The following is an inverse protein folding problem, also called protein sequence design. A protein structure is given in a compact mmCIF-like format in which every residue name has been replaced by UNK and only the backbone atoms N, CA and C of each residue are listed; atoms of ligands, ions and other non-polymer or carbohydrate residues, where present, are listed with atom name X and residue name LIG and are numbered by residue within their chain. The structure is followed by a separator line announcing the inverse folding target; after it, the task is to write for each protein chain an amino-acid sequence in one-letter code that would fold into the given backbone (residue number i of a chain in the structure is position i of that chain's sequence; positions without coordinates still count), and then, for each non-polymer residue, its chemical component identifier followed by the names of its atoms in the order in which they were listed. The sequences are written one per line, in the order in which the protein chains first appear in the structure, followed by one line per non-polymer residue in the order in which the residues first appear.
data_IF_126942525166
#
_entry.id   IF_126942525166
#
_cell.length_a   1.000
_cell.length_b   1.000
_cell.length_c   1.000
_cell.angle_alpha   90.00
_cell.angle_beta   90.00
_cell.angle_gamma   90.00
#
_symmetry.space_group_name_H-M   'P 1'
#
loop_
_entity.id
_entity.type
_entity.pdbx_description
1 polymer ?
#
# COMPACT_ATOMS: atom_id res chain seq x y z
N UNK A 1 -11.55 -12.21 38.02
CA UNK A 1 -10.76 -12.48 36.83
C UNK A 1 -9.65 -11.64 36.35
N UNK A 2 -8.02 -11.44 36.62
CA UNK A 2 -7.38 -10.61 36.40
C UNK A 2 -7.14 -10.15 35.08
N UNK A 3 -7.93 -9.44 34.56
CA UNK A 3 -6.94 -9.00 32.87
C UNK A 3 -5.59 -8.66 32.92
N UNK A 4 -4.96 -9.23 32.37
CA UNK A 4 -3.39 -9.03 32.44
C UNK A 4 -2.92 -7.55 31.24
N UNK A 5 -2.49 -6.75 32.22
CA UNK A 5 -2.48 -5.53 31.40
C UNK A 5 -0.98 -5.31 30.79
N UNK A 6 -0.05 -6.89 30.50
CA UNK A 6 1.18 -6.49 30.06
C UNK A 6 1.59 -7.29 28.64
N UNK A 7 0.69 -6.60 27.78
CA UNK A 7 1.38 -6.80 26.10
C UNK A 7 0.91 -5.77 25.88
N UNK A 8 2.20 -4.86 24.99
CA UNK A 8 2.68 -4.30 23.73
C UNK A 8 2.24 -3.53 23.62
N UNK A 9 2.60 -2.11 24.19
CA UNK A 9 2.40 -0.42 23.78
C UNK A 9 4.26 -0.46 23.14
N UNK A 10 4.14 -1.14 21.80
CA UNK A 10 5.23 -0.57 21.13
C UNK A 10 4.87 0.97 20.94
N UNK A 11 5.33 1.73 21.25
CA UNK A 11 5.59 3.38 20.63
C UNK A 11 6.07 3.77 19.36
N UNK A 12 5.88 3.39 18.29
CA UNK A 12 6.31 3.07 16.62
C UNK A 12 6.39 5.25 16.96
N UNK A 13 7.65 5.52 17.48
CA UNK A 13 8.47 7.05 17.18
C UNK A 13 8.79 7.14 15.33
N UNK A 14 7.60 7.28 14.80
CA UNK A 14 7.89 7.81 13.36
C UNK A 14 8.73 9.03 12.77
N UNK A 15 9.47 9.50 13.15
CA UNK A 15 10.45 10.51 12.82
C UNK A 15 9.75 10.72 11.08
N UNK A 16 9.11 11.54 10.73
CA UNK A 16 9.14 11.94 9.78
C UNK A 16 9.96 13.56 9.32
N UNK A 17 11.14 12.84 8.65
CA UNK A 17 11.84 13.97 8.01
C UNK A 17 11.29 14.26 6.58
N UNK A 18 10.52 14.93 6.38
CA UNK A 18 9.95 15.60 5.20
C UNK A 18 11.30 16.51 4.68
N UNK A 19 11.29 16.06 4.06
CA UNK A 19 12.73 16.07 2.39
C UNK A 19 12.10 16.52 1.80
N UNK A 20 11.19 17.77 1.37
CA UNK A 20 10.50 18.82 0.35
C UNK A 20 11.47 19.30 -0.44
N UNK A 21 12.14 18.37 -1.02
CA UNK A 21 12.95 18.76 -2.53
C UNK A 21 12.05 19.41 -3.70
N UNK A 22 12.10 20.88 -3.29
CA UNK A 22 11.47 22.05 -3.83
C UNK A 22 12.30 21.54 -5.56
N UNK A 23 11.51 21.02 -6.45
CA UNK A 23 12.00 21.08 -7.73
C UNK A 23 12.38 22.90 -7.92
N UNK A 24 13.20 22.83 -8.01
CA UNK A 24 14.04 24.07 -8.40
C UNK A 24 13.72 23.95 -9.88
N UNK A 25 12.77 24.50 -11.23
CA UNK A 25 12.60 24.52 -12.14
C UNK A 25 13.71 24.47 -12.97
N UNK A 26 13.97 22.88 -13.43
CA UNK A 26 14.92 22.92 -14.11
C UNK A 26 14.72 23.45 -15.87
N UNK A 27 15.67 24.68 -16.03
CA UNK A 27 15.35 25.14 -17.12
C UNK A 27 16.63 24.02 -17.94
N UNK A 28 15.77 23.30 -19.19
CA UNK A 28 16.32 22.69 -19.75
C UNK A 28 17.69 22.88 -20.21
N UNK A 29 18.97 22.07 -19.45
CA UNK A 29 20.13 22.60 -19.54
C UNK A 29 20.13 22.02 -21.58
N UNK A 30 20.09 23.21 -22.03
CA UNK A 30 20.57 23.39 -23.69
C UNK A 30 22.25 22.65 -23.63
N UNK A 31 22.10 21.36 -24.07
CA UNK A 31 23.32 20.80 -24.42
C UNK A 31 23.68 21.15 -25.82
N UNK A 32 25.32 21.66 -25.83
CA UNK A 32 25.43 22.25 -27.24
C UNK A 32 26.36 21.44 -27.80
N UNK A 33 26.25 20.14 -27.32
CA UNK A 33 27.36 19.19 -28.45
C UNK A 33 27.15 18.02 -27.80
N UNK A 34 27.59 16.38 -28.76
CA UNK A 34 26.54 15.33 -28.52
C UNK A 34 27.06 14.87 -27.16
N UNK A 35 28.24 15.26 -27.03
CA UNK A 35 29.06 14.61 -25.42
C UNK A 35 28.10 15.09 -24.43
N UNK A 36 27.95 16.45 -24.53
CA UNK A 36 26.94 16.98 -23.65
C UNK A 36 25.23 16.79 -23.28
N UNK A 37 25.09 16.54 -24.39
CA UNK A 37 23.91 15.99 -24.96
C UNK A 37 23.78 14.15 -24.02
N UNK A 38 24.96 13.51 -24.18
CA UNK A 38 25.01 12.50 -23.90
C UNK A 38 25.20 12.32 -22.12
N UNK A 39 25.97 13.28 -21.67
CA UNK A 39 26.39 13.32 -20.13
C UNK A 39 24.86 14.13 -19.63
N UNK A 40 24.08 14.30 -20.29
CA UNK A 40 22.27 15.16 -19.78
C UNK A 40 21.73 13.94 -19.74
N UNK A 41 21.52 13.12 -20.71
CA UNK A 41 20.56 12.07 -20.93
C UNK A 41 21.04 11.03 -19.79
N UNK A 42 22.21 10.62 -19.84
CA UNK A 42 23.13 9.44 -18.07
C UNK A 42 22.56 10.52 -17.12
N UNK A 43 22.54 11.65 -16.61
CA UNK A 43 22.25 12.08 -15.65
C UNK A 43 20.59 11.79 -15.61
N UNK A 44 19.96 12.27 -16.35
CA UNK A 44 18.32 11.78 -16.21
C UNK A 44 18.01 10.73 -16.01
N UNK A 45 18.43 9.95 -16.54
CA UNK A 45 18.16 8.34 -16.26
C UNK A 45 18.64 8.33 -15.33
N UNK A 46 19.92 8.51 -14.20
CA UNK A 46 19.95 8.18 -12.72
C UNK A 46 19.21 8.67 -12.40
N UNK A 47 18.59 9.94 -12.47
CA UNK A 47 17.82 10.47 -11.60
C UNK A 47 16.29 10.12 -11.59
N UNK A 48 15.88 9.05 -12.64
CA UNK A 48 14.66 8.28 -13.32
C UNK A 48 14.71 7.51 -12.26
N UNK A 49 16.15 6.35 -12.08
CA UNK A 49 16.32 5.31 -11.83
C UNK A 49 16.06 5.70 -10.09
N UNK A 50 16.17 6.62 -9.20
CA UNK A 50 16.31 7.19 -8.07
C UNK A 50 15.54 7.56 -7.88
N UNK A 51 14.42 8.04 -8.73
CA UNK A 51 13.06 8.25 -8.25
C UNK A 51 11.89 7.01 -8.23
N UNK A 52 12.55 5.94 -9.29
CA UNK A 52 11.83 4.61 -8.75
C UNK A 52 11.76 4.35 -7.86
N UNK A 53 13.43 3.84 -7.11
CA UNK A 53 13.75 3.68 -5.52
C UNK A 53 12.73 4.09 -4.91
N UNK A 54 12.53 5.99 -4.39
CA UNK A 54 11.74 6.49 -4.16
C UNK A 54 10.34 5.54 -3.56
N UNK A 55 9.72 5.08 -4.99
CA UNK A 55 8.39 5.27 -5.04
C UNK A 55 7.79 4.06 -4.27
N UNK A 56 9.08 2.66 -4.82
CA UNK A 56 8.92 1.52 -4.04
C UNK A 56 8.87 1.27 -2.62
N UNK A 57 10.13 2.46 -2.42
CA UNK A 57 10.38 2.50 -0.62
C UNK A 57 9.09 3.43 -0.28
N UNK A 58 8.07 3.98 -0.45
CA UNK A 58 7.32 4.64 -0.30
C UNK A 58 6.02 3.61 -0.72
N UNK A 59 6.10 2.87 -1.69
CA UNK A 59 5.05 1.87 -1.54
C UNK A 59 4.77 0.84 -0.57
N UNK A 60 5.96 0.29 -0.21
CA UNK A 60 6.68 -0.67 1.01
C UNK A 60 5.77 0.68 2.41
N UNK A 61 6.07 1.15 2.29
CA UNK A 61 5.80 2.68 3.94
C UNK A 61 3.70 2.51 3.46
N UNK A 62 3.02 2.71 2.28
CA UNK A 62 1.83 2.78 2.23
C UNK A 62 1.51 1.39 2.95
N UNK A 63 2.05 0.34 2.21
CA UNK A 63 1.79 -1.27 2.62
C UNK A 63 1.41 -1.37 3.88
N UNK A 64 2.94 -0.59 4.76
CA UNK A 64 2.71 -0.96 6.34
C UNK A 64 1.66 -0.09 7.24
N UNK A 65 1.17 1.13 6.39
CA UNK A 65 0.33 1.99 7.38
C UNK A 65 -0.89 1.11 7.07
N UNK A 66 -1.44 0.83 5.88
CA UNK A 66 -2.57 -0.27 5.81
C UNK A 66 -2.50 -1.34 6.40
N UNK A 67 -1.73 -2.35 6.83
CA UNK A 67 -1.77 -3.22 8.42
C UNK A 67 -1.77 -2.43 9.27
N UNK A 68 -1.50 -1.57 9.58
CA UNK A 68 -1.47 -1.37 11.02
C UNK A 68 -3.10 -0.45 11.01
N UNK A 69 -3.88 0.15 9.99
CA UNK A 69 -5.32 0.44 10.06
C UNK A 69 -5.77 -0.85 10.20
N UNK A 70 -5.58 -1.82 9.54
CA UNK A 70 -6.14 -3.25 9.44
C UNK A 70 -6.18 -3.70 11.15
N UNK A 71 -4.85 -3.11 11.93
CA UNK A 71 -4.59 -3.87 13.17
C UNK A 71 -5.88 -3.02 14.08
N UNK A 72 -5.80 -1.54 13.68
CA UNK A 72 -6.70 -0.85 14.73
C UNK A 72 -7.99 -0.66 14.41
N UNK A 73 -8.70 -1.47 13.40
CA UNK A 73 -9.86 -1.69 12.76
C UNK A 73 -9.81 -2.82 13.94
N UNK A 74 -9.55 -4.13 13.68
CA UNK A 74 -9.95 -5.03 15.16
C UNK A 74 -9.85 -4.81 16.21
N UNK A 75 -8.68 -3.74 16.48
CA UNK A 75 -8.81 -2.90 18.21
C UNK A 75 -10.15 -2.49 18.45
N UNK A 76 -10.96 -1.62 16.99
CA UNK A 76 -11.59 -1.02 17.55
C UNK A 76 -12.89 -1.67 17.68
N UNK A 77 -13.45 -3.01 16.74
CA UNK A 77 -14.13 -3.43 17.05
C UNK A 77 -13.99 -4.23 18.15
N UNK A 78 -12.98 -4.67 18.69
CA UNK A 78 -12.85 -5.35 20.65
C UNK A 78 -13.49 -4.49 21.33
N UNK A 79 -12.57 -3.41 21.07
CA UNK A 79 -13.20 -2.43 22.17
C UNK A 79 -14.84 -2.24 22.35
N UNK A 80 -15.17 -1.98 20.76
CA UNK A 80 -16.79 -2.02 20.98
C UNK A 80 -17.57 -2.53 21.15
N UNK A 81 -17.65 -3.98 21.06
CA UNK A 81 -17.70 -5.11 21.75
C UNK A 81 -17.70 -5.27 23.29
N UNK A 82 -16.74 -5.26 24.22
CA UNK A 82 -16.59 -4.61 25.18
C UNK A 82 -17.17 -3.90 26.32
N UNK A 83 -17.33 -2.41 25.30
CA UNK A 83 -18.07 -1.44 25.71
C UNK A 83 -19.75 -2.14 25.86
N UNK A 84 -19.91 -2.72 25.09
CA UNK A 84 -21.43 -3.52 24.57
C UNK A 84 -21.92 -4.55 25.95
N UNK A 85 -20.76 -5.42 25.83
CA UNK A 85 -20.76 -6.64 27.08
C UNK A 85 -20.91 -5.72 28.27
N UNK A 86 -20.03 -4.55 28.56
CA UNK A 86 -20.03 -3.73 29.77
C UNK A 86 -21.52 -3.03 29.86
N UNK A 87 -21.93 -2.61 29.46
CA UNK A 87 -23.08 -1.73 29.60
C UNK A 87 -24.54 -2.78 29.41
N UNK A 88 -24.61 -3.97 29.15
CA UNK A 88 -24.73 -5.03 29.22
C UNK A 88 -25.31 -5.96 30.70
N UNK A 89 -23.85 -5.76 31.03
CA UNK A 89 -23.55 -6.36 32.74
C UNK A 89 -24.02 -5.31 33.62
N UNK A 90 -23.79 -3.65 33.28
CA UNK A 90 -24.73 -2.68 34.18
C UNK A 90 -26.15 -2.97 34.10
N UNK A 91 -26.68 -3.12 33.15
CA UNK A 91 -28.32 -2.62 33.20
C UNK A 91 -28.66 -4.29 34.12
N UNK A 92 -27.98 -5.72 33.30
CA UNK A 92 -28.24 -6.71 34.63
C UNK A 92 -28.20 -6.35 35.84
N UNK A 93 -27.14 -5.98 36.66
CA UNK A 93 -26.39 -5.79 37.95
C UNK A 93 -27.96 -4.19 38.31
N UNK A 94 -28.04 -3.66 37.68
CA UNK A 94 -29.53 -2.38 38.25
C UNK A 94 -30.23 -3.06 38.59
N UNK A 95 -31.03 -4.43 37.57
CA UNK A 95 -31.92 -5.36 37.74
C UNK A 95 -32.04 -5.83 38.51
N UNK A 96 -31.08 -6.49 39.15
CA UNK A 96 -30.69 -6.90 40.52
C UNK A 96 -30.99 -6.64 41.84
N UNK A 97 -30.33 -5.47 41.37
CA UNK A 97 -30.29 -4.06 42.74
C UNK A 97 -31.64 -3.65 43.03
N UNK A 98 -32.46 -3.42 42.00
CA UNK A 98 -33.77 -3.08 41.82
C UNK A 98 -35.22 -4.13 42.76
N UNK A 99 -34.60 -5.74 42.09
CA UNK A 99 -35.47 -6.87 42.90
C UNK A 99 -34.89 -6.69 43.91
N UNK A 100 -33.54 -6.85 44.94
CA UNK A 100 -33.44 -6.91 45.98
C UNK A 100 -33.88 -5.97 46.64
N UNK A 101 -33.89 -4.34 46.15
CA UNK A 101 -34.57 -3.76 46.50
C UNK A 101 -36.18 -3.99 46.84
N UNK A 102 -36.90 -3.93 45.66
CA UNK A 102 -38.36 -5.06 46.29
C UNK A 102 -38.28 -5.72 47.51
N UNK A 103 -37.47 -6.64 47.58
CA UNK A 103 -37.33 -7.45 48.78
C UNK A 103 -37.28 -7.29 50.10
N UNK A 104 -36.45 -6.06 50.27
CA UNK A 104 -35.89 -4.99 51.35
C UNK A 104 -37.55 -5.11 51.65
N UNK A 105 -38.01 -4.20 50.32
CA UNK A 105 -39.09 -3.22 51.18
C UNK A 105 -40.21 -4.19 51.78
N UNK A 106 -40.51 -5.11 50.82
CA UNK A 106 -41.77 -6.38 51.41
C UNK A 106 -41.24 -7.36 52.31
N UNK A 107 -39.98 -7.24 52.98
CA UNK A 107 -39.70 -7.60 54.54
C UNK A 107 -40.16 -7.01 55.08
N UNK A 108 -39.43 -5.11 55.31
CA UNK A 108 -39.68 -4.22 56.00
C UNK A 108 -41.45 -4.60 56.61
N UNK A 109 -42.78 -4.40 55.10
CA UNK A 109 -43.53 -4.64 55.72
C UNK A 109 -44.34 -5.72 55.77
N UNK A 110 -43.81 -7.09 56.14
CA UNK A 110 -44.42 -7.96 56.59
C UNK A 110 -43.80 -7.93 58.44
N UNK A 111 -42.57 -7.18 58.44
CA UNK A 111 -42.07 -6.58 60.08
C UNK A 111 -42.77 -5.87 60.79
N UNK A 112 -43.33 -4.59 59.83
CA UNK A 112 -44.60 -3.83 60.54
C UNK A 112 -45.59 -4.33 60.54
N UNK A 113 -46.03 -5.36 60.23
CA UNK A 113 -47.37 -6.71 60.00
C UNK A 113 -47.04 -7.36 61.15
N UNK A 114 -46.09 -7.79 61.27
CA UNK A 114 -45.70 -8.36 62.74
C UNK A 114 -45.89 -8.04 64.30
N UNK A 115 -45.34 -6.35 63.90
CA UNK A 115 -45.60 -5.53 64.98
C UNK A 115 -46.74 -5.33 65.36
N UNK A 116 -47.87 -4.80 64.38
CA UNK A 116 -49.10 -4.53 64.43
C UNK A 116 -49.55 -5.35 64.99
N UNK A 117 -49.21 -7.18 64.92
CA UNK A 117 -50.07 -8.16 65.08
C UNK A 117 -50.11 -8.52 66.53
N UNK A 118 -48.46 -8.04 66.63
CA UNK A 118 -48.70 -8.29 68.50
C UNK A 118 -49.12 -7.50 69.50
N UNK A 119 -49.00 -6.31 68.78
CA UNK A 119 -49.81 -4.72 69.76
C UNK A 119 -51.20 -4.86 69.87
N UNK A 120 -51.84 -5.67 68.55
CA UNK A 120 -53.65 -5.96 68.44
C UNK A 120 -53.71 -7.23 69.45
N UNK A 121 -52.99 -8.07 69.40
CA UNK A 121 -53.46 -9.33 70.35
C UNK A 121 -52.55 -9.26 71.43
N UNK A 122 -52.42 -8.18 72.40
CA UNK A 122 -52.24 -7.69 73.15
C UNK A 122 -52.97 -7.08 74.04
N UNK A 123 -53.97 -6.06 72.83
CA UNK A 123 -54.65 -4.77 73.54
C UNK A 123 -55.95 -5.95 73.25
N UNK A 124 -56.30 -6.82 72.38
CA UNK A 124 -57.40 -7.84 72.86
C UNK A 124 -57.62 -8.32 73.74
N UNK A 125 -56.22 -8.72 74.33
CA UNK A 125 -56.56 -9.56 75.85
C UNK A 125 -56.46 -8.77 77.13
N UNK A 126 -56.39 -7.41 76.92
CA UNK A 126 -56.45 -6.56 77.84
C UNK A 126 -58.00 -6.23 77.91
N UNK A 127 -58.34 -6.08 76.84
CA UNK A 127 -59.85 -5.62 76.46
C UNK A 127 -61.33 -6.93 76.76
N UNK A 128 -60.86 -8.08 76.20
CA UNK A 128 -61.63 -9.05 76.68
C UNK A 128 -61.67 -9.66 78.02
N UNK A 129 -60.44 -8.82 78.56
CA UNK A 129 -60.85 -9.07 79.96
C UNK A 129 -61.39 -8.06 80.55
N UNK A 130 -62.96 -7.98 80.82
CA UNK A 130 -63.73 -6.89 81.42
C UNK A 130 -63.67 -7.77 82.93
N UNK A 131 -63.04 -8.49 83.16
CA UNK A 131 -62.59 -8.30 84.95
C UNK A 131 -60.89 -7.94 85.14
N UNK A 132 -60.91 -7.56 86.56
CA UNK A 132 -58.90 -7.67 86.88
C UNK A 132 -58.72 -8.79 87.05
N UNK A 133 -57.87 -9.19 86.54
CA UNK A 133 -57.23 -11.29 86.79
C UNK A 133 -56.54 -11.10 88.20
N UNK A 134 -56.31 -10.17 88.75
CA UNK A 134 -55.88 -10.09 90.41
C UNK A 134 -57.47 -10.71 90.88
N UNK A 135 -58.31 -10.00 90.50
CA UNK A 135 -59.37 -10.63 91.40
C UNK A 135 -60.26 -11.70 91.11
N UNK A 136 -60.18 -12.69 89.98
CA UNK A 136 -60.50 -14.02 89.07
C UNK A 136 -59.51 -14.43 90.09
N UNK A 137 -57.76 -14.65 90.16
CA UNK A 137 -57.07 -15.41 91.00
C UNK A 137 -57.63 -15.88 93.00
N UNK A 138 -58.35 -14.87 92.84
CA UNK A 138 -58.98 -14.97 93.96
C UNK A 138 -60.30 -15.73 94.10
N UNK A 139 -60.74 -15.87 92.96
CA UNK A 139 -62.28 -16.44 93.08
C UNK A 139 -62.32 -17.10 92.22
N UNK A 140 -62.54 -18.52 92.22
CA UNK A 140 -62.91 -19.68 92.01
C UNK A 140 -62.22 -20.49 90.86
N UNK A 141 -62.81 -21.80 90.65
CA UNK A 141 -62.26 -23.01 90.19
C UNK A 141 -61.56 -23.50 88.82
N UNK A 142 -61.14 -22.54 87.95
CA UNK A 142 -61.11 -22.93 86.14
C UNK A 142 -59.43 -22.39 85.86
N UNK A 143 -58.15 -23.50 86.99
CA UNK A 143 -57.24 -23.02 86.74
C UNK A 143 -56.49 -23.33 85.45
N UNK A 144 -56.97 -24.50 85.17
CA UNK A 144 -57.04 -25.14 83.75
C UNK A 144 -57.17 -24.06 81.92
N UNK A 145 -58.21 -23.09 82.35
CA UNK A 145 -58.37 -22.58 81.42
C UNK A 145 -57.61 -20.98 81.42
N UNK A 146 -57.26 -20.49 82.03
CA UNK A 146 -56.21 -19.37 82.96
C UNK A 146 -54.81 -20.01 82.51
N UNK A 147 -54.20 -21.22 82.88
CA UNK A 147 -52.97 -22.37 82.29
C UNK A 147 -52.80 -22.25 80.76
N UNK A 148 -54.17 -22.11 79.91
CA UNK A 148 -54.14 -22.85 78.89
C UNK A 148 -53.94 -21.19 78.06
N UNK A 149 -54.48 -19.97 78.68
CA UNK A 149 -54.32 -18.72 78.07
C UNK A 149 -52.86 -18.39 77.99
N UNK A 150 -52.23 -18.39 79.15
CA UNK A 150 -50.85 -17.89 79.26
C UNK A 150 -49.70 -18.86 78.46
N UNK A 151 -50.10 -20.35 78.54
CA UNK A 151 -48.95 -20.77 77.27
C UNK A 151 -49.56 -20.74 75.69
N UNK A 152 -50.79 -20.00 75.92
CA UNK A 152 -51.12 -19.50 73.91
C UNK A 152 -50.51 -18.65 74.10
N UNK A 153 -50.38 -17.29 74.79
CA UNK A 153 -49.43 -16.54 74.73
C UNK A 153 -47.81 -16.52 74.57
N UNK A 154 -47.51 -17.39 75.57
CA UNK A 154 -46.16 -17.66 75.65
C UNK A 154 -45.58 -18.06 74.26
N UNK A 155 -46.41 -19.25 73.74
CA UNK A 155 -46.24 -19.62 72.25
C UNK A 155 -46.63 -18.92 71.34
N UNK A 156 -47.00 -17.58 71.38
CA UNK A 156 -47.42 -16.38 70.79
C UNK A 156 -46.28 -15.85 70.28
N UNK A 157 -45.80 -15.28 71.56
CA UNK A 157 -45.06 -14.38 72.03
C UNK A 157 -43.63 -15.02 71.52
N UNK A 158 -43.06 -16.27 71.72
CA UNK A 158 -41.79 -17.34 71.34
C UNK A 158 -41.90 -17.12 69.58
N UNK A 159 -43.22 -17.50 68.65
CA UNK A 159 -43.10 -17.28 67.42
C UNK A 159 -43.24 -16.11 66.90
N UNK A 160 -43.77 -15.33 67.43
CA UNK A 160 -43.41 -13.48 66.92
C UNK A 160 -42.27 -13.44 67.08
N UNK A 161 -41.59 -13.23 68.29
CA UNK A 161 -40.30 -13.04 68.27
C UNK A 161 -39.20 -13.50 67.58
N UNK A 162 -39.46 -15.01 67.18
CA UNK A 162 -38.53 -15.73 65.99
C UNK A 162 -39.13 -15.22 65.18
N UNK A 163 -40.00 -15.08 64.48
CA UNK A 163 -40.32 -14.64 62.63
C UNK A 163 -39.62 -12.93 62.71
N UNK A 164 -39.75 -12.12 63.90
CA UNK A 164 -38.80 -10.70 63.70
C UNK A 164 -37.64 -11.09 63.64
N UNK A 165 -37.17 -11.93 64.52
CA UNK A 165 -35.39 -12.26 64.32
C UNK A 165 -35.27 -12.76 62.77
N UNK A 166 -35.92 -13.61 62.45
CA UNK A 166 -35.73 -14.60 61.32
C UNK A 166 -35.50 -13.57 60.13
N UNK A 167 -36.82 -12.64 60.10
CA UNK A 167 -36.96 -10.95 58.97
C UNK A 167 -35.56 -10.14 59.10
N UNK A 168 -35.36 -9.81 60.39
CA UNK A 168 -34.48 -8.55 60.87
C UNK A 168 -32.81 -9.60 59.69
N UNK A 169 -32.60 -10.49 59.78
CA UNK A 169 -31.35 -11.22 59.92
C UNK A 169 -31.61 -11.58 58.48
N UNK A 170 -32.79 -11.91 57.43
CA UNK A 170 -32.92 -12.33 56.29
C UNK A 170 -32.99 -10.44 56.11
N UNK A 171 -33.66 -8.94 56.13
CA UNK A 171 -33.58 -7.56 56.09
C UNK A 171 -31.32 -7.55 55.90
N UNK A 172 -31.09 -8.16 56.32
CA UNK A 172 -29.48 -7.42 57.07
C UNK A 172 -28.74 -8.25 55.58
N UNK A 173 -29.13 -9.55 55.65
CA UNK A 173 -28.21 -10.06 54.38
C UNK A 173 -28.75 -9.50 53.01
N UNK A 174 -30.03 -9.30 52.76
CA UNK A 174 -30.26 -8.35 51.88
C UNK A 174 -29.86 -6.99 51.56
N UNK A 175 -29.80 -6.40 52.81
CA UNK A 175 -28.81 -4.88 52.39
C UNK A 175 -27.62 -5.23 51.82
N UNK A 176 -26.43 -6.24 52.52
CA UNK A 176 -25.27 -6.34 52.19
C UNK A 176 -25.32 -7.17 51.00
N UNK A 177 -26.22 -8.13 50.52
CA UNK A 177 -25.91 -8.23 48.92
C UNK A 177 -26.35 -7.12 48.27
N UNK A 178 -27.27 -6.10 48.40
CA UNK A 178 -27.72 -4.73 47.65
C UNK A 178 -26.13 -4.07 47.79
N UNK A 179 -25.54 -3.57 48.73
CA UNK A 179 -24.29 -3.38 48.79
C UNK A 179 -22.97 -3.64 47.77
N UNK A 180 -23.07 -4.91 48.12
CA UNK A 180 -22.00 -5.83 46.87
C UNK A 180 -22.48 -5.88 45.31
N UNK A 181 -23.55 -5.32 45.11
CA UNK A 181 -24.26 -5.10 43.96
C UNK A 181 -23.86 -3.40 43.22
N UNK A 182 -23.87 -2.68 44.22
CA UNK A 182 -23.72 -1.26 43.91
C UNK A 182 -22.22 -1.41 43.67
N UNK A 183 -21.45 -1.86 44.43
CA UNK A 183 -20.13 -1.90 44.43
C UNK A 183 -19.56 -2.53 42.89
N UNK A 184 -20.12 -3.81 42.25
CA UNK A 184 -20.09 -4.46 40.98
C UNK A 184 -20.49 -3.51 40.10
N UNK A 185 -21.32 -2.44 40.38
CA UNK A 185 -22.07 -1.72 39.53
C UNK A 185 -21.00 -0.45 39.10
N UNK A 186 -20.36 -0.30 40.28
CA UNK A 186 -19.37 1.29 40.38
C UNK A 186 -18.42 0.58 39.58
N UNK A 187 -17.50 -0.61 39.58
CA UNK A 187 -16.70 -1.27 38.78
C UNK A 187 -16.35 -1.68 37.34
N UNK A 188 -18.20 -1.54 37.25
CA UNK A 188 -18.01 -2.30 35.72
C UNK A 188 -18.88 -0.40 34.78
N UNK A 189 -18.96 0.26 35.73
CA UNK A 189 -19.31 1.58 35.20
C UNK A 189 -17.83 2.47 34.95
N UNK A 190 -16.82 2.25 36.03
CA UNK A 190 -15.17 2.58 35.99
C UNK A 190 -14.86 1.71 34.49
N UNK A 191 -15.11 0.40 34.57
CA UNK A 191 -14.51 -0.20 33.32
C UNK A 191 -15.04 0.64 31.94
N UNK A 192 -16.33 0.55 31.89
CA UNK A 192 -17.22 1.42 30.89
C UNK A 192 -16.58 2.52 29.87
N UNK A 193 -16.21 3.50 31.17
CA UNK A 193 -15.56 4.67 30.90
C UNK A 193 -14.10 4.82 30.64
N UNK A 194 -13.44 3.98 31.10
CA UNK A 194 -12.31 3.68 30.54
C UNK A 194 -11.97 3.06 28.78
N UNK A 195 -12.91 1.87 28.92
CA UNK A 195 -12.73 1.61 27.23
C UNK A 195 -13.45 2.25 26.21
N UNK A 196 -14.36 3.46 27.06
CA UNK A 196 -14.62 4.51 26.18
C UNK A 196 -13.94 5.64 25.85
N UNK A 197 -13.07 5.74 26.87
CA UNK A 197 -11.67 6.36 26.35
C UNK A 197 -10.50 5.66 25.37
N UNK A 198 -10.63 4.36 25.76
CA UNK A 198 -9.77 3.31 24.52
C UNK A 198 -9.89 3.86 23.32
N UNK A 199 -11.07 3.52 23.17
CA UNK A 199 -12.04 3.64 21.97
C UNK A 199 -11.86 5.24 20.84
N UNK A 200 -12.06 6.20 21.78
CA UNK A 200 -11.25 7.32 21.58
C UNK A 200 -9.75 7.26 20.70
N UNK A 201 -9.16 7.26 21.72
CA UNK A 201 -7.66 7.20 21.72
C UNK A 201 -7.98 6.55 20.48
N UNK A 202 -7.80 5.19 20.06
CA UNK A 202 -7.26 4.59 19.29
C UNK A 202 -8.69 4.71 17.75
N UNK A 203 -9.57 5.49 17.63
CA UNK A 203 -9.83 6.38 16.83
C UNK A 203 -9.02 7.37 16.32
N UNK A 204 -8.76 8.59 16.83
CA UNK A 204 -7.46 9.29 16.61
C UNK A 204 -6.49 8.56 15.85
N UNK A 205 -5.95 7.59 16.79
CA UNK A 205 -4.60 6.81 15.99
C UNK A 205 -5.44 6.73 14.72
N UNK A 206 -6.17 5.97 14.17
CA UNK A 206 -6.58 5.76 13.09
C UNK A 206 -6.76 6.91 11.92
N UNK A 207 -7.37 7.80 12.09
CA UNK A 207 -7.39 8.99 11.85
C UNK A 207 -5.78 9.49 11.42
N UNK A 208 -4.90 9.66 12.29
CA UNK A 208 -3.21 9.95 11.91
C UNK A 208 -2.79 8.94 10.69
N UNK A 209 -3.07 7.79 11.07
CA UNK A 209 -2.44 7.04 10.35
C UNK A 209 -3.38 6.67 8.61
N UNK A 210 -4.32 7.40 8.58
CA UNK A 210 -5.12 7.29 7.61
C UNK A 210 -4.52 8.87 7.10
N UNK A 211 -4.48 9.81 7.91
CA UNK A 211 -3.64 10.73 7.42
C UNK A 211 -2.14 10.60 6.90
N UNK A 212 -1.47 9.91 6.98
CA UNK A 212 -0.16 9.65 6.35
C UNK A 212 0.18 8.49 5.46
N UNK A 213 -1.17 7.86 5.45
CA UNK A 213 -1.32 6.88 4.37
C UNK A 213 -1.51 7.64 2.87
N UNK A 214 -2.33 8.55 3.57
CA UNK A 214 -3.31 9.89 2.37
C UNK A 214 -1.61 10.51 1.85
N UNK A 215 -0.76 11.47 2.91
CA UNK A 215 -0.12 12.19 2.47
C UNK A 215 1.21 11.11 1.43
N UNK A 216 1.30 10.05 1.54
CA UNK A 216 2.23 9.13 1.48
C UNK A 216 2.22 8.67 0.01
N UNK A 217 0.81 8.34 -0.36
CA UNK A 217 0.28 8.32 -1.69
C UNK A 217 0.29 9.84 -2.82
N UNK A 218 0.17 10.63 -2.02
CA UNK A 218 0.60 11.97 -3.15
C UNK A 218 1.89 11.72 -3.24
N UNK A 219 2.66 11.30 -2.31
CA UNK A 219 4.18 11.71 -2.45
C UNK A 219 4.55 10.82 -3.74
N UNK A 220 4.07 9.28 -3.84
CA UNK A 220 4.15 8.61 -4.44
C UNK A 220 3.51 8.76 -5.95
N UNK A 221 2.48 10.09 -6.18
CA UNK A 221 2.06 10.56 -7.24
C UNK A 221 2.74 11.27 -7.77
N UNK A 222 3.55 12.60 -6.79
CA UNK A 222 4.36 13.45 -7.36
C UNK A 222 5.89 12.79 -7.98
N UNK A 223 6.42 11.62 -7.38
CA UNK A 223 7.51 10.81 -8.02
C UNK A 223 7.08 10.40 -9.29
N UNK A 224 6.55 9.62 -9.45
CA UNK A 224 5.56 9.73 -11.02
C UNK A 224 5.64 10.34 -11.96
N UNK A 225 4.90 11.60 -11.32
CA UNK A 225 4.87 13.00 -12.52
C UNK A 225 6.43 13.12 -12.64
N UNK A 226 7.26 13.72 -11.65
CA UNK A 226 8.41 13.66 -12.14
C UNK A 226 9.37 12.79 -12.92
N UNK A 227 8.99 11.66 -12.77
CA UNK A 227 9.23 10.42 -13.74
C UNK A 227 9.12 10.98 -14.90
N UNK A 228 7.74 11.16 -15.62
CA UNK A 228 7.14 11.81 -16.42
C UNK A 228 8.11 12.54 -17.28
N UNK A 229 8.02 13.73 -16.93
CA UNK A 229 8.80 14.89 -17.02
C UNK A 229 10.18 14.72 -17.46
N UNK A 230 10.86 14.20 -16.46
CA UNK A 230 12.46 13.56 -16.68
C UNK A 230 12.02 12.68 -18.20
N UNK A 231 11.69 11.49 -18.60
CA UNK A 231 11.38 11.49 -19.18
C UNK A 231 10.94 11.95 -20.91
N UNK A 232 10.00 12.88 -20.85
CA UNK A 232 10.13 14.23 -21.84
C UNK A 232 11.27 14.69 -22.12
N UNK A 233 11.85 15.10 -20.79
CA UNK A 233 13.81 15.89 -21.33
C UNK A 233 14.44 14.85 -21.88
N UNK A 234 14.66 13.62 -21.43
CA UNK A 234 15.22 12.51 -22.41
C UNK A 234 14.72 12.87 -23.86
N UNK A 235 14.13 12.55 -24.29
CA UNK A 235 13.11 12.60 -25.49
C UNK A 235 13.61 13.47 -26.16
N UNK A 236 13.49 15.00 -25.37
CA UNK A 236 13.93 16.50 -25.88
C UNK A 236 15.23 16.01 -25.76
N UNK A 237 16.27 15.76 -25.47
CA UNK A 237 17.82 15.67 -25.49
C UNK A 237 18.02 14.90 -26.28
N UNK A 238 17.68 13.56 -26.47
CA UNK A 238 17.27 12.78 -27.67
C UNK A 238 17.72 13.60 -29.18
N UNK A 239 16.31 14.13 -29.09
CA UNK A 239 16.00 14.80 -30.63
C UNK A 239 16.91 15.95 -31.14
N UNK A 240 17.82 16.52 -30.14
CA UNK A 240 18.66 17.76 -29.82
C UNK A 240 19.86 17.09 -29.98
N UNK A 241 20.46 15.73 -29.74
CA UNK A 241 21.52 14.85 -29.92
C UNK A 241 21.71 14.62 -31.70
N UNK A 242 20.44 13.92 -31.94
CA UNK A 242 20.08 13.89 -33.12
C UNK A 242 20.45 15.33 -34.53
N UNK A 243 19.01 16.08 -33.92
CA UNK A 243 20.45 17.48 -34.98
C UNK A 243 21.30 17.91 -35.11
N UNK A 244 22.47 17.63 -34.01
CA UNK A 244 23.77 17.98 -33.89
C UNK A 244 24.76 17.19 -34.57
N UNK A 245 24.31 15.39 -35.03
CA UNK A 245 24.93 14.79 -35.42
C UNK A 245 24.04 14.54 -37.07
N UNK A 246 23.02 15.27 -37.09
CA UNK A 246 22.38 14.96 -38.44
C UNK A 246 22.98 15.64 -39.75
N UNK A 247 24.43 16.50 -39.85
CA UNK A 247 24.93 17.51 -40.84
C UNK A 247 26.30 16.84 -40.80
N UNK A 248 27.23 15.99 -39.98
CA UNK A 248 28.22 15.75 -39.86
C UNK A 248 28.81 14.82 -41.02
N UNK A 249 30.11 15.40 -41.77
CA UNK A 249 30.94 14.82 -42.31
C UNK A 249 32.23 13.59 -42.10
N UNK A 250 31.87 13.04 -41.83
CA UNK A 250 33.29 12.51 -40.48
C UNK A 250 34.41 11.52 -41.43
N UNK A 251 34.78 11.90 -42.50
CA UNK A 251 35.76 11.18 -43.19
C UNK A 251 34.91 10.94 -45.03
N UNK A 252 35.64 10.66 -45.80
CA UNK A 252 35.43 10.37 -47.12
C UNK A 252 35.33 9.04 -47.82
N UNK A 253 35.80 7.95 -47.26
CA UNK A 253 35.60 6.76 -47.20
C UNK A 253 34.57 6.37 -47.69
N UNK A 254 33.63 6.28 -46.86
CA UNK A 254 32.18 5.75 -46.95
C UNK A 254 31.29 7.15 -47.09
N UNK A 255 30.63 7.09 -48.60
CA UNK A 255 29.88 8.12 -48.86
C UNK A 255 28.03 8.12 -49.17
N UNK A 256 27.51 8.62 -48.62
CA UNK A 256 26.07 8.45 -48.93
C UNK A 256 25.84 8.46 -50.69
N UNK A 257 25.00 7.09 -51.28
CA UNK A 257 24.68 6.85 -52.61
C UNK A 257 22.59 7.13 -52.53
N UNK A 258 22.47 7.85 -53.60
CA UNK A 258 20.81 8.29 -54.05
C UNK A 258 20.10 6.82 -53.48
N UNK A 259 18.91 7.34 -53.03
CA UNK A 259 17.95 6.18 -52.09
C UNK A 259 18.06 5.67 -53.18
N UNK A 260 17.80 3.88 -53.00
CA UNK A 260 17.26 3.33 -53.34
C UNK A 260 15.89 2.56 -53.23
N UNK A 261 14.90 1.70 -53.83
CA UNK A 261 14.09 1.29 -53.62
C UNK A 261 13.61 0.94 -52.34
N UNK A 262 14.44 0.12 -51.86
CA UNK A 262 14.46 -0.70 -50.46
C UNK A 262 15.10 0.25 -49.35
N UNK A 263 15.33 1.81 -49.56
CA UNK A 263 15.82 2.95 -48.45
C UNK A 263 14.87 3.07 -47.56
N UNK A 264 14.94 2.83 -46.15
CA UNK A 264 14.37 3.68 -45.31
C UNK A 264 15.10 4.79 -44.25
N UNK A 265 14.47 6.02 -44.18
CA UNK A 265 15.05 6.75 -43.00
C UNK A 265 13.88 6.44 -41.31
N UNK A 266 15.48 6.30 -40.47
CA UNK A 266 14.70 6.06 -39.22
C UNK A 266 14.20 7.10 -38.53
N UNK A 267 14.06 8.91 -39.09
CA UNK A 267 13.92 10.11 -38.55
C UNK A 267 12.50 10.04 -38.95
N UNK A 268 11.68 8.96 -40.04
CA UNK A 268 10.17 9.42 -40.39
C UNK A 268 9.28 8.45 -39.08
N UNK A 269 9.91 7.21 -37.92
CA UNK A 269 9.04 6.81 -37.33
C UNK A 269 9.66 7.00 -35.75
N UNK A 270 7.82 7.28 -35.22
CA UNK A 270 8.02 7.92 -33.81
C UNK A 270 7.37 6.27 -32.54
N UNK A 271 7.46 4.70 -33.54
CA UNK A 271 7.26 3.99 -32.81
C UNK A 271 8.29 3.71 -31.89
N UNK A 272 7.78 2.96 -30.66
CA UNK A 272 8.81 2.57 -29.37
C UNK A 272 9.43 1.20 -30.03
N UNK A 273 10.70 0.95 -30.06
CA UNK A 273 11.46 0.08 -29.65
C UNK A 273 10.89 -1.06 -28.31
N UNK A 274 10.04 -1.82 -28.75
CA UNK A 274 9.76 -2.46 -27.59
C UNK A 274 8.80 -2.03 -26.72
N UNK A 275 8.92 -2.45 -25.38
CA UNK A 275 8.81 -1.98 -24.35
C UNK A 275 9.42 -0.71 -23.61
N UNK A 276 10.35 -0.26 -24.36
CA UNK A 276 11.38 0.88 -24.11
C UNK A 276 10.71 2.28 -24.19
N UNK A 277 11.24 3.24 -23.54
CA UNK A 277 10.58 4.74 -23.97
C UNK A 277 11.63 5.49 -25.01
N UNK A 278 12.58 5.11 -25.50
CA UNK A 278 13.15 4.90 -27.00
C UNK A 278 12.57 4.72 -28.26
N UNK A 279 12.21 5.60 -29.27
CA UNK A 279 11.62 5.70 -30.26
C UNK A 279 12.50 5.00 -31.40
N UNK A 280 12.10 4.57 -32.93
CA UNK A 280 12.92 4.17 -33.89
C UNK A 280 13.54 5.58 -33.88
N UNK A 281 12.86 6.94 -34.45
CA UNK A 281 13.63 8.10 -34.58
C UNK A 281 14.50 8.40 -33.81
N UNK A 282 14.55 7.79 -32.58
CA UNK A 282 15.86 8.54 -31.57
C UNK A 282 16.57 7.26 -31.82
N UNK A 283 16.48 6.09 -31.38
CA UNK A 283 17.53 4.78 -31.90
C UNK A 283 17.95 3.90 -32.57
N UNK A 284 16.83 4.13 -33.66
CA UNK A 284 16.20 2.85 -34.51
C UNK A 284 16.89 2.85 -35.48
N UNK A 285 18.77 3.15 -35.67
CA UNK A 285 19.49 2.53 -36.58
C UNK A 285 19.53 1.33 -37.67
N UNK A 286 19.94 0.73 -36.22
CA UNK A 286 19.93 -0.88 -36.01
C UNK A 286 19.06 -1.41 -37.10
N UNK A 287 17.66 -1.23 -36.22
CA UNK A 287 16.63 -2.25 -36.64
C UNK A 287 16.01 -1.06 -38.48
N UNK A 288 16.51 -0.57 -38.52
CA UNK A 288 16.17 0.61 -39.90
C UNK A 288 17.03 -0.13 -41.58
N UNK A 289 18.92 -0.27 -40.41
CA UNK A 289 19.20 -1.15 -41.06
C UNK A 289 18.95 -2.72 -41.89
N UNK A 290 18.05 -3.15 -41.18
CA UNK A 290 17.64 -4.39 -41.10
C UNK A 290 16.23 -4.62 -41.71
N UNK A 291 15.56 -3.93 -41.46
CA UNK A 291 14.64 -3.63 -43.03
C UNK A 291 14.72 -3.04 -43.75
N UNK A 292 15.74 -2.25 -44.04
CA UNK A 292 16.64 -1.80 -45.80
C UNK A 292 17.42 -3.60 -45.69
N UNK A 293 17.91 -4.30 -45.18
CA UNK A 293 18.59 -5.33 -45.83
C UNK A 293 17.68 -6.58 -46.10
N UNK A 294 16.47 -6.31 -45.32
CA UNK A 294 15.29 -7.57 -45.31
C UNK A 294 14.60 -7.29 -46.92
N UNK A 295 14.46 -5.86 -46.68
CA UNK A 295 13.69 -5.44 -48.23
C UNK A 295 14.51 -5.13 -49.28
N UNK A 296 15.83 -5.81 -49.56
CA UNK A 296 16.62 -5.95 -50.66
C UNK A 296 16.47 -7.38 -50.96
N UNK A 297 16.61 -8.45 -50.17
CA UNK A 297 16.21 -9.67 -50.55
C UNK A 297 14.56 -10.17 -50.68
N UNK A 298 13.91 -8.82 -50.55
CA UNK A 298 12.56 -9.05 -51.40
C UNK A 298 11.10 -9.23 -49.96
N UNK A 299 11.96 -9.44 -48.86
CA UNK A 299 11.39 -9.13 -47.67
C UNK A 299 10.80 -7.88 -46.75
N UNK A 300 9.40 -7.03 -47.29
CA UNK A 300 9.20 -5.92 -47.68
C UNK A 300 8.66 -6.02 -45.91
N UNK A 301 9.67 -5.29 -45.02
CA UNK A 301 8.66 -4.66 -43.98
C UNK A 301 9.88 -3.56 -43.34
N UNK A 302 8.86 -2.68 -42.48
CA UNK A 302 9.17 -1.50 -42.14
C UNK A 302 10.63 -1.58 -40.90
N UNK A 303 10.47 -0.15 -40.41
CA UNK A 303 11.24 -0.34 -39.06
C UNK A 303 9.73 -0.21 -38.12
N UNK A 304 9.01 0.52 -38.21
CA UNK A 304 7.66 0.42 -36.95
C UNK A 304 7.66 -1.57 -37.00
N UNK A 305 7.52 -1.81 -38.12
CA UNK A 305 6.98 -2.87 -38.12
C UNK A 305 7.78 -4.13 -37.40
N UNK A 306 9.61 -3.91 -37.28
CA UNK A 306 10.16 -4.30 -36.30
C UNK A 306 10.05 -3.94 -34.99
N UNK A 307 9.93 -2.57 -34.73
CA UNK A 307 10.04 -2.00 -33.53
C UNK A 307 9.07 -2.74 -32.55
N UNK A 308 7.54 -2.66 -32.78
CA UNK A 308 6.51 -3.14 -33.06
C UNK A 308 6.31 -4.67 -32.02
N UNK A 309 7.67 -5.54 -32.31
CA UNK A 309 7.75 -6.83 -31.47
C UNK A 309 8.44 -6.62 -30.21
N UNK A 310 7.95 -6.77 -29.68
CA UNK A 310 8.43 -6.12 -27.66
C UNK A 310 9.52 -7.17 -27.35
N UNK A 311 9.17 -9.04 -27.77
CA UNK A 311 10.20 -9.81 -27.32
C UNK A 311 11.42 -9.69 -28.16
N UNK A 312 11.64 -8.74 -29.03
CA UNK A 312 12.45 -8.61 -29.71
C UNK A 312 13.52 -7.46 -29.60
N UNK A 313 13.32 -7.18 -27.76
CA UNK A 313 13.87 -6.07 -27.53
C UNK A 313 14.05 -6.64 -25.77
N UNK A 314 15.14 -5.77 -25.17
CA UNK A 314 15.09 -5.69 -23.60
C UNK A 314 14.50 -4.84 -23.29
N UNK A 315 13.91 -4.79 -22.15
CA UNK A 315 13.60 -3.56 -21.30
C UNK A 315 13.72 -2.20 -22.05
N UNK A 316 15.04 -2.07 -22.23
CA UNK A 316 16.30 -1.24 -22.18
C UNK A 316 16.24 -0.27 -24.15
N UNK A 317 15.76 -1.33 -24.78
CA UNK A 317 15.30 -0.94 -26.11
C UNK A 317 16.41 -1.89 -26.75
N UNK A 318 17.43 -2.27 -26.78
CA UNK A 318 18.30 -3.11 -27.26
C UNK A 318 17.78 -4.42 -27.83
N UNK A 319 18.20 -4.73 -29.36
CA UNK A 319 17.94 -5.51 -30.48
C UNK A 319 18.53 -6.49 -29.98
N UNK A 320 17.46 -7.33 -29.94
CA UNK A 320 17.95 -9.10 -30.32
C UNK A 320 18.43 -9.45 -30.94
N UNK A 321 19.29 -9.53 -32.29
CA UNK A 321 19.55 -9.67 -33.33
C UNK A 321 19.63 -10.56 -34.27
N UNK A 322 19.59 -12.13 -33.63
CA UNK A 322 19.50 -13.17 -33.94
C UNK A 322 17.63 -13.35 -33.86
N UNK A 323 17.01 -12.90 -33.03
CA UNK A 323 15.71 -13.10 -33.08
C UNK A 323 14.63 -12.21 -34.19
N UNK A 324 15.30 -11.16 -33.99
CA UNK A 324 14.82 -10.15 -35.58
C UNK A 324 15.24 -10.59 -36.57
N UNK A 325 16.65 -11.10 -37.02
CA UNK A 325 17.12 -11.46 -38.56
C UNK A 325 15.89 -12.84 -38.99
N UNK A 326 15.85 -13.86 -37.66
CA UNK A 326 14.76 -15.03 -38.02
C UNK A 326 13.39 -14.30 -38.62
N UNK A 327 13.00 -13.42 -37.28
CA UNK A 327 11.31 -12.88 -37.45
C UNK A 327 10.80 -12.20 -38.66
N UNK A 328 12.45 -11.44 -39.30
CA UNK A 328 12.17 -11.13 -40.73
C UNK A 328 12.96 -11.61 -41.81
N UNK A 329 13.07 -12.84 -42.08
CA UNK A 329 13.13 -13.73 -42.85
C UNK A 329 14.91 -13.17 -43.14
N UNK A 330 15.56 -13.34 -42.44
CA UNK A 330 17.11 -13.07 -42.94
C UNK A 330 18.05 -14.33 -42.14
N UNK A 331 19.19 -14.27 -42.38
CA UNK A 331 20.01 -15.36 -41.51
C UNK A 331 21.34 -14.54 -41.93
N UNK A 332 22.00 -14.62 -39.89
CA UNK A 332 23.16 -14.25 -40.23
C UNK A 332 24.11 -14.79 -40.54
N UNK A 333 24.55 -14.90 -41.48
CA UNK A 333 26.33 -15.18 -42.16
C UNK A 333 27.25 -15.32 -41.82
N UNK A 334 27.65 -14.25 -41.21
CA UNK A 334 28.62 -13.74 -40.49
C UNK A 334 28.38 -12.29 -39.53
N UNK A 335 29.38 -12.43 -38.89
CA UNK A 335 29.15 -10.78 -37.90
C UNK A 335 30.57 -11.33 -37.06
N UNK A 336 31.16 -9.44 -36.35
CA UNK A 336 32.00 -9.63 -35.75
C UNK A 336 32.60 -8.21 -35.55
N UNK A 337 33.81 -8.20 -35.77
CA UNK A 337 35.06 -6.75 -36.03
C UNK A 337 34.94 -6.87 -37.92
N UNK A 338 34.96 -5.22 -38.45
CA UNK A 338 34.92 -4.88 -39.64
C UNK A 338 36.19 -5.95 -39.95
N UNK A 339 35.68 -6.66 -41.07
CA UNK A 339 36.96 -7.25 -41.97
C UNK A 339 36.56 -7.13 -43.49
N UNK A 340 37.44 -6.24 -43.67
CA UNK A 340 37.62 -5.07 -45.05
C UNK A 340 37.58 -6.28 -45.98
N UNK A 341 38.17 -7.77 -45.88
CA UNK A 341 38.38 -8.41 -47.05
C UNK A 341 37.02 -9.33 -47.05
N UNK A 342 36.52 -9.79 -46.10
CA UNK A 342 34.73 -10.00 -46.67
C UNK A 342 33.58 -9.02 -46.70
N UNK A 343 33.87 -7.75 -46.42
CA UNK A 343 32.85 -6.96 -46.87
C UNK A 343 32.94 -6.58 -48.55
N UNK A 344 34.51 -6.39 -48.71
CA UNK A 344 34.63 -6.46 -50.51
C UNK A 344 34.13 -7.27 -51.13
N UNK A 345 34.55 -8.81 -50.48
CA UNK A 345 33.59 -9.97 -51.62
C UNK A 345 32.27 -9.72 -51.49
N UNK A 346 31.57 -9.69 -50.57
CA UNK A 346 30.11 -9.84 -49.71
C UNK A 346 29.82 -8.41 -50.80
N UNK A 347 30.19 -7.40 -50.67
CA UNK A 347 29.96 -6.23 -51.95
C UNK A 347 29.62 -6.41 -53.57
N UNK A 348 31.07 -7.00 -53.86
CA UNK A 348 31.42 -7.40 -54.96
C UNK A 348 30.25 -8.80 -55.65
N UNK A 349 30.09 -9.38 -54.39
CA UNK A 349 28.82 -10.88 -54.89
C UNK A 349 27.14 -9.71 -55.22
N UNK A 350 27.73 -8.74 -54.54
CA UNK A 350 26.07 -7.62 -54.75
C UNK A 350 25.43 -7.92 -53.33
N UNK A 351 25.71 -8.36 -52.52
CA UNK A 351 25.07 -8.56 -51.45
C UNK A 351 25.31 -7.10 -50.59
N UNK A 352 23.92 -6.71 -49.58
CA UNK A 352 24.36 -5.88 -48.99
C UNK A 352 24.74 -5.84 -47.35
N UNK A 353 25.96 -5.36 -47.01
CA UNK A 353 26.97 -5.40 -45.44
C UNK A 353 25.93 -3.99 -44.48
N UNK A 354 25.72 -4.10 -43.21
CA UNK A 354 25.52 -3.77 -42.03
C UNK A 354 26.48 -3.71 -41.08
N UNK A 355 27.51 -2.28 -41.30
CA UNK A 355 28.51 -1.87 -40.23
C UNK A 355 27.88 -0.49 -39.17
N UNK A 356 28.87 -0.93 -38.10
CA UNK A 356 28.42 -0.01 -36.93
C UNK A 356 29.75 0.73 -37.02
N UNK A 357 29.21 2.39 -36.82
CA UNK A 357 30.01 3.29 -37.08
C UNK A 357 30.16 3.99 -35.66
N UNK A 358 31.66 3.97 -34.97
CA UNK A 358 32.10 5.27 -33.93
C UNK A 358 31.65 6.47 -34.50
N UNK A 359 30.73 7.11 -33.73
CA UNK A 359 30.97 8.55 -34.29
C UNK A 359 31.46 9.51 -33.09
N UNK A 360 32.40 10.17 -33.52
CA UNK A 360 33.37 11.02 -32.58
C UNK A 360 32.64 11.95 -31.02
N UNK A 361 31.59 12.65 -31.50
CA UNK A 361 30.89 13.48 -31.08
C UNK A 361 29.73 13.00 -30.50
N UNK A 362 29.01 11.67 -30.64
CA UNK A 362 28.03 10.59 -29.73
C UNK A 362 28.55 9.76 -28.77
N UNK A 363 30.01 9.38 -29.17
CA UNK A 363 30.70 8.81 -27.95
C UNK A 363 29.99 7.19 -28.74
N UNK A 364 30.57 6.27 -27.43
CA UNK A 364 29.91 4.57 -27.31
C UNK A 364 28.58 4.61 -27.00
N UNK A 365 27.67 4.23 -27.91
CA UNK A 365 25.97 3.39 -27.05
C UNK A 365 26.47 2.37 -27.06
N UNK A 366 27.16 1.81 -28.04
CA UNK A 366 27.08 0.60 -27.90
C UNK A 366 27.96 -0.94 -27.51
N UNK A 367 27.53 -1.98 -26.97
CA UNK A 367 29.04 -2.75 -26.81
C UNK A 367 30.11 -3.00 -27.45
N UNK A 368 30.57 -2.91 -28.93
CA UNK A 368 30.88 -3.05 -29.70
C UNK A 368 31.65 -1.28 -29.92
N UNK A 369 31.69 -0.60 -29.19
CA UNK A 369 32.58 0.58 -29.56
C UNK A 369 31.65 1.79 -30.78
N UNK A 370 30.69 1.47 -31.09
CA UNK A 370 29.77 2.47 -32.13
C UNK A 370 28.70 3.32 -30.95
N UNK A 371 28.14 4.04 -32.19
CA UNK A 371 26.99 4.93 -31.85
C UNK A 371 26.07 4.49 -33.27
N UNK A 372 26.34 4.27 -34.16
CA UNK A 372 25.52 4.33 -35.72
C UNK A 372 25.87 2.78 -36.41
N UNK A 373 24.70 2.63 -37.21
CA UNK A 373 24.85 1.19 -38.18
C UNK A 373 23.94 2.25 -39.50
N UNK A 374 24.83 1.87 -40.43
CA UNK A 374 24.74 2.06 -42.10
C UNK A 374 24.60 0.82 -42.63
N UNK A 375 23.92 0.99 -43.91
CA UNK A 375 24.35 -0.32 -45.07
C UNK A 375 24.94 0.15 -45.90
N UNK A 376 26.11 -0.74 -46.35
CA UNK A 376 27.08 -0.34 -47.45
C UNK A 376 26.44 -1.53 -48.58
N UNK A 377 26.77 -0.77 -49.93
CA UNK A 377 25.63 -1.55 -50.89
C UNK A 377 26.34 -1.28 -52.39
N UNK A 378 27.67 -1.62 -51.96
CA UNK A 378 28.62 -1.13 -53.17
C UNK A 378 30.04 0.09 -53.18
N UNK A 379 31.05 -0.03 -54.07
CA UNK A 379 31.96 0.71 -54.29
C UNK A 379 31.51 1.35 -55.33
N UNK A 380 32.19 2.92 -55.27
CA UNK A 380 32.33 3.57 -57.11
C UNK A 380 34.00 4.27 -56.36
N UNK A 381 34.71 3.31 -57.36
CA UNK A 381 36.28 4.43 -57.07
C UNK A 381 36.96 3.18 -56.01
N UNK A 382 37.40 4.52 -55.13
CA UNK A 382 37.93 3.81 -53.61
C UNK A 382 36.95 4.22 -52.42
N UNK A 383 35.62 4.51 -53.01
CA UNK A 383 35.04 5.06 -51.62
C UNK A 383 33.83 4.08 -51.47
N UNK A 384 33.24 3.57 -50.55
CA UNK A 384 32.25 2.70 -50.35
C UNK A 384 31.04 3.35 -50.26
N UNK A 385 30.04 2.96 -51.08
CA UNK A 385 28.77 3.61 -50.98
C UNK A 385 27.54 3.08 -50.22
N UNK A 386 27.19 3.99 -49.57
CA UNK A 386 26.14 3.56 -48.35
C UNK A 386 24.03 4.03 -48.76
N UNK A 387 23.79 3.30 -47.84
CA UNK A 387 22.01 3.82 -47.02
C UNK A 387 22.26 4.00 -45.95
N UNK A 388 22.04 5.61 -45.52
CA UNK A 388 22.20 5.78 -43.79
C UNK A 388 20.71 5.74 -43.67
N UNK A 389 20.29 4.90 -42.68
CA UNK A 389 19.14 5.69 -41.31
C UNK A 389 19.04 6.60 -41.02
N UNK A 390 19.90 7.71 -40.97
CA UNK A 390 19.63 9.28 -40.34
C UNK A 390 19.61 9.88 -41.68
N UNK A 391 19.73 9.60 -42.82
CA UNK A 391 19.39 10.65 -44.01
C UNK A 391 20.39 10.96 -44.69
N UNK A 392 20.34 10.92 -46.29
CA UNK A 392 21.56 11.24 -47.32
C UNK A 392 22.16 12.46 -46.73
N UNK A 393 23.24 12.58 -47.77
CA UNK A 393 24.69 13.47 -47.76
C UNK A 393 25.22 13.52 -46.68
N UNK A 394 25.45 12.13 -45.91
CA UNK A 394 26.56 11.77 -44.95
C UNK A 394 27.82 10.96 -45.47
N UNK A 395 29.15 11.07 -45.07
CA UNK A 395 30.06 10.40 -45.39
C UNK A 395 30.86 9.97 -43.74
N UNK A 396 31.50 9.06 -43.69
CA UNK A 396 32.30 8.35 -43.03
C UNK A 396 33.62 7.76 -43.13
N UNK A 397 34.77 8.06 -42.19
CA UNK A 397 35.91 7.50 -42.71
C UNK A 397 36.05 5.90 -42.07
N UNK A 398 36.80 5.26 -42.76
CA UNK A 398 36.73 3.63 -42.33
C UNK A 398 37.55 3.10 -40.99
N UNK A 399 38.08 4.47 -40.59
CA UNK A 399 38.61 4.31 -39.27
C UNK A 399 37.04 4.27 -38.27
N UNK A 400 36.69 4.68 -38.22
CA UNK A 400 34.92 5.17 -37.48
C UNK A 400 34.56 3.33 -37.70
N UNK A 401 34.37 2.57 -38.02
CA UNK A 401 33.99 1.47 -38.49
C UNK A 401 34.21 0.49 -37.29
N UNK A 402 33.55 -0.42 -37.09
CA UNK A 402 33.42 -1.12 -35.72
C UNK A 402 33.09 -2.38 -35.94
N UNK A 403 32.47 -2.62 -36.37
CA UNK A 403 31.48 -4.07 -36.60
C UNK A 403 31.20 -4.12 -38.24
N UNK A 404 30.67 -5.27 -38.43
CA UNK A 404 29.98 -5.78 -39.53
C UNK A 404 28.83 -6.96 -39.15
N UNK A 405 27.71 -6.82 -40.13
CA UNK A 405 26.52 -7.84 -40.04
C UNK A 405 26.79 -8.15 -41.54
N UNK A 406 26.75 -9.75 -41.88
CA UNK A 406 26.37 -9.81 -43.15
C UNK A 406 24.91 -10.94 -42.84
N UNK A 407 24.03 -10.53 -43.68
CA UNK A 407 22.84 -11.08 -43.65
C UNK A 407 21.97 -11.65 -44.89
N UNK A 408 21.48 -12.83 -45.10
CA UNK A 408 21.01 -12.99 -46.24
C UNK A 408 19.51 -13.72 -46.22
#
# INVERSE_FOLDING_TARGET
MRIDWKKGTSVLILAGMFFAIALQGAHAATCTDAASCNAAIKTLQAKLAQGQKKINEKEQTAYSYKQALSDLGGKLQTTQQQIKDAQGKISHTNAQIDQVTGYIDSEQQQLDQLQAQLASEIVQLYTESQTPHLAILLSSSSFSEVTNDMEYLRQLQENIQKRVNDTRLLQADLKKQKENLQEQKNDLNNLHESLTGHQKALSYQTNQTNYLLSATKAQIQSYAADQAAIKQQIAETQRRLQSLVAQAHWGNDIVSAPATSWYYNQLNYYDTLGYSPYTVHDYGCFVTSMAMVATFYGNRITPPQIANHPSWFNREGYAFTTAIAAGIGLSITDKGPANWATIDETLKAGHPVIVSIYIPQIGVINSDGSSHFIVLQGKKGNSYLMQDPLGQNRSYGLNYVRSMYIMK
#
